data_IF_299647158730
#
_entry.id   IF_299647158730
#
_cell.length_a   1.000
_cell.length_b   1.000
_cell.length_c   1.000
_cell.angle_alpha   90.00
_cell.angle_beta   90.00
_cell.angle_gamma   90.00
#
_symmetry.space_group_name_H-M   'P 1'
#
loop_
_entity.id
_entity.type
_entity.pdbx_description
1 polymer ?
#
# COMPACT_ATOMS: atom_id res chain seq x y z
N UNK A 1 15.68 11.28 -14.66
CA UNK A 1 14.31 10.78 -15.69
C UNK A 1 14.73 9.56 -16.51
N UNK A 2 14.30 8.77 -16.17
CA UNK A 2 14.46 7.33 -17.10
C UNK A 2 13.51 8.02 -18.47
N UNK A 3 14.73 7.48 -19.59
CA UNK A 3 14.20 7.67 -21.27
C UNK A 3 13.22 6.86 -21.20
N UNK A 4 13.42 5.20 -20.48
CA UNK A 4 12.99 4.04 -21.25
C UNK A 4 11.23 4.28 -20.87
N UNK A 5 10.56 4.99 -20.06
CA UNK A 5 9.36 4.79 -19.49
C UNK A 5 8.49 6.15 -19.95
N UNK A 6 9.05 7.14 -20.62
CA UNK A 6 8.40 8.48 -20.92
C UNK A 6 6.98 8.06 -21.84
N UNK A 7 7.46 7.22 -23.10
CA UNK A 7 6.13 6.73 -23.66
C UNK A 7 4.69 5.77 -22.80
N UNK A 8 5.42 4.80 -22.07
CA UNK A 8 4.70 4.35 -21.10
C UNK A 8 3.82 5.49 -20.40
N UNK A 9 4.20 6.13 -19.76
CA UNK A 9 3.81 7.61 -19.05
C UNK A 9 3.42 8.67 -19.72
N UNK A 10 3.01 8.72 -20.96
CA UNK A 10 2.46 9.06 -21.81
C UNK A 10 0.88 8.44 -22.21
N UNK A 11 1.21 7.63 -22.29
CA UNK A 11 0.42 6.22 -22.33
C UNK A 11 -0.57 6.44 -21.52
N UNK A 12 -0.41 6.13 -20.02
CA UNK A 12 -1.07 5.98 -19.05
C UNK A 12 -1.81 7.14 -18.37
N UNK A 13 -1.09 8.65 -18.66
CA UNK A 13 -1.90 9.45 -18.96
C UNK A 13 -3.36 9.99 -20.14
N UNK A 14 -3.06 9.24 -20.96
CA UNK A 14 -3.90 8.94 -22.03
C UNK A 14 -5.23 8.46 -21.53
N UNK A 15 -5.24 7.47 -21.22
CA UNK A 15 -5.72 6.37 -21.07
C UNK A 15 -6.84 6.17 -19.86
N UNK A 16 -6.92 7.19 -18.89
CA UNK A 16 -7.41 7.76 -17.74
C UNK A 16 -7.54 6.68 -16.73
N UNK A 17 -6.98 6.28 -16.45
CA UNK A 17 -6.15 5.36 -15.77
C UNK A 17 -5.90 6.22 -14.32
N UNK A 18 -6.45 5.78 -13.07
CA UNK A 18 -6.17 6.25 -11.60
C UNK A 18 -4.94 6.04 -11.36
N UNK A 19 -3.70 6.43 -11.26
CA UNK A 19 -2.66 5.75 -10.49
C UNK A 19 -1.92 7.06 -9.09
N UNK A 20 -1.18 6.49 -8.81
CA UNK A 20 -1.01 7.25 -7.43
C UNK A 20 0.52 7.30 -6.93
N UNK A 21 1.15 8.06 -6.75
CA UNK A 21 2.31 8.19 -6.34
C UNK A 21 2.98 9.05 -5.20
N UNK A 22 3.26 8.54 -3.89
CA UNK A 22 3.62 9.34 -3.30
C UNK A 22 5.26 9.10 -3.11
N UNK A 23 6.07 10.11 -2.56
CA UNK A 23 7.41 10.39 -2.40
C UNK A 23 7.66 10.69 -0.93
N UNK A 24 8.20 9.90 -0.04
CA UNK A 24 8.81 10.42 1.47
C UNK A 24 9.60 9.80 2.22
N UNK A 25 10.27 10.04 3.01
CA UNK A 25 10.92 9.25 3.55
C UNK A 25 11.13 8.53 5.31
N UNK A 26 12.30 7.94 5.62
CA UNK A 26 12.95 6.78 6.29
C UNK A 26 12.23 5.50 7.05
N UNK A 27 13.02 4.72 7.40
CA UNK A 27 12.85 3.24 7.88
C UNK A 27 13.15 3.48 9.38
N UNK A 28 11.74 3.60 10.29
CA UNK A 28 11.02 3.47 11.56
C UNK A 28 10.77 2.11 11.90
N UNK A 29 12.13 1.00 12.44
CA UNK A 29 12.20 0.04 12.92
C UNK A 29 11.48 -0.35 13.90
N UNK A 30 10.59 0.30 14.22
CA UNK A 30 9.14 -0.35 15.54
C UNK A 30 7.38 -0.33 14.79
N UNK A 31 7.46 -1.64 14.46
CA UNK A 31 6.16 -1.69 14.02
C UNK A 31 5.04 -1.43 15.20
N UNK A 32 5.08 -0.20 15.83
CA UNK A 32 3.83 -0.20 16.71
C UNK A 32 3.02 1.09 16.59
N UNK A 33 3.88 1.94 16.07
CA UNK A 33 3.03 3.04 15.63
C UNK A 33 2.30 2.88 14.66
N UNK A 34 1.63 2.01 13.80
CA UNK A 34 0.69 1.85 12.92
C UNK A 34 -0.29 2.97 12.99
N UNK A 35 -0.07 4.42 12.81
CA UNK A 35 -0.81 5.57 12.77
C UNK A 35 -2.85 5.25 12.33
N UNK A 36 -3.23 5.12 13.37
CA UNK A 36 -4.83 5.35 13.40
C UNK A 36 -5.35 5.60 14.07
N UNK A 37 -6.58 6.39 14.26
CA UNK A 37 -7.27 6.73 15.01
C UNK A 37 -8.74 6.49 15.14
N UNK A 38 -9.84 6.06 16.61
CA UNK A 38 -11.25 5.52 16.11
C UNK A 38 -11.65 7.04 15.27
N UNK A 39 -10.98 8.57 15.60
CA UNK A 39 -11.62 9.78 14.50
C UNK A 39 -11.11 9.41 13.21
N UNK A 40 -10.09 9.28 12.87
CA UNK A 40 -10.00 9.09 11.48
C UNK A 40 -10.80 7.60 10.66
N UNK A 41 -10.61 6.43 11.36
CA UNK A 41 -11.94 5.53 11.06
C UNK A 41 -13.02 6.45 10.31
N UNK A 42 -13.46 6.44 11.82
CA UNK A 42 -15.24 7.37 11.77
C UNK A 42 -14.99 8.21 10.54
N UNK A 43 -14.04 8.96 10.33
CA UNK A 43 -13.56 9.88 9.19
C UNK A 43 -13.85 9.09 7.58
N UNK A 44 -12.98 8.50 7.89
CA UNK A 44 -12.82 6.98 6.31
C UNK A 44 -14.56 6.81 6.00
N UNK A 45 -15.08 6.06 7.06
CA UNK A 45 -16.10 5.45 6.77
C UNK A 45 -17.64 6.66 6.68
N UNK A 46 -17.50 8.03 6.99
CA UNK A 46 -18.58 9.09 6.85
C UNK A 46 -18.36 9.27 5.19
N UNK A 47 -16.74 9.33 4.68
CA UNK A 47 -16.84 9.43 3.44
C UNK A 47 -17.20 8.52 2.54
N UNK A 48 -16.97 7.02 2.92
CA UNK A 48 -17.08 5.73 2.19
C UNK A 48 -18.85 5.77 2.19
N UNK A 49 -19.54 5.95 2.99
CA UNK A 49 -20.98 5.44 3.48
C UNK A 49 -20.40 4.41 4.07
N UNK A 50 -21.10 3.78 5.19
CA UNK A 50 -21.59 2.69 5.64
C UNK A 50 -21.56 1.08 4.90
N UNK A 51 -21.94 1.26 3.97
CA UNK A 51 -21.42 0.23 2.90
C UNK A 51 -20.65 0.72 1.80
N UNK A 52 -19.42 0.38 1.59
CA UNK A 52 -18.62 0.78 0.80
C UNK A 52 -19.17 0.64 -0.80
N UNK A 53 -19.25 1.41 -1.57
CA UNK A 53 -19.66 1.81 -2.85
C UNK A 53 -18.56 0.95 -3.37
N UNK A 54 -19.12 0.52 -4.68
CA UNK A 54 -17.86 -0.83 -5.72
C UNK A 54 -16.26 0.09 -5.87
N UNK A 55 -16.60 1.48 -6.03
CA UNK A 55 -15.34 2.46 -5.78
C UNK A 55 -14.93 2.94 -4.71
N UNK A 56 -15.16 2.38 -3.33
CA UNK A 56 -14.46 3.17 -2.34
C UNK A 56 -13.35 2.88 -1.92
N UNK A 57 -12.49 3.67 -2.36
CA UNK A 57 -10.85 3.75 -1.65
C UNK A 57 -10.42 4.43 -1.37
N UNK A 58 -9.63 4.54 -0.05
CA UNK A 58 -8.92 5.59 0.37
C UNK A 58 -7.10 5.20 0.23
N UNK A 59 -6.64 5.82 -0.36
CA UNK A 59 -4.95 5.75 -0.44
C UNK A 59 -4.34 6.55 0.17
N UNK A 60 -3.68 5.63 1.00
CA UNK A 60 -2.63 6.84 1.70
C UNK A 60 -1.30 6.26 1.73
N UNK A 61 -0.15 6.69 2.33
CA UNK A 61 1.05 6.71 2.91
C UNK A 61 1.44 7.13 3.80
N UNK A 62 3.04 7.13 3.97
CA UNK A 62 3.85 7.54 5.27
C UNK A 62 5.05 6.80 5.33
N UNK A 63 4.35 5.56 5.93
CA UNK A 63 4.83 4.11 5.64
C UNK A 63 5.87 3.67 4.70
N UNK A 64 6.46 2.87 4.80
CA UNK A 64 7.34 2.14 3.28
C UNK A 64 7.23 1.04 2.92
N UNK A 65 6.02 0.32 3.83
CA UNK A 65 5.71 -0.90 3.55
C UNK A 65 4.55 -0.80 2.49
N UNK A 66 3.90 -1.76 1.40
CA UNK A 66 2.84 -1.63 0.56
C UNK A 66 1.57 -2.18 1.74
N UNK A 67 0.49 -2.18 0.97
CA UNK A 67 -0.67 -2.53 1.61
C UNK A 67 -1.81 -2.51 0.42
N UNK A 68 -2.09 -3.37 0.35
CA UNK A 68 -3.57 -3.85 -0.71
C UNK A 68 -4.34 -4.72 -0.08
N UNK A 69 -5.53 -4.24 0.13
CA UNK A 69 -6.45 -5.07 1.31
C UNK A 69 -8.13 -4.05 1.28
N UNK A 70 -8.77 -4.76 1.37
CA UNK A 70 -10.19 -4.40 1.20
C UNK A 70 -10.90 -5.04 2.55
N UNK A 71 -11.44 -3.95 3.33
CA UNK A 71 -11.93 -4.01 4.78
C UNK A 71 -13.16 -3.12 4.30
N UNK A 72 -13.88 -4.03 4.99
CA UNK A 72 -15.61 -3.88 5.15
C UNK A 72 -16.31 -3.26 3.66
N UNK A 73 -15.97 -3.48 2.53
CA UNK A 73 -16.28 -2.95 1.36
C UNK A 73 -15.34 -1.47 0.65
N UNK A 74 -14.33 -1.42 1.98
CA UNK A 74 -13.38 -0.30 1.44
C UNK A 74 -11.80 -0.91 0.98
N UNK A 75 -11.49 -0.21 -0.33
CA UNK A 75 -10.19 -0.83 -0.83
C UNK A 75 -9.11 0.24 0.31
N UNK A 76 -8.50 -0.73 0.85
CA UNK A 76 -6.77 0.69 1.34
C UNK A 76 -5.68 0.46 0.91
N UNK A 77 -5.13 0.99 -0.26
CA UNK A 77 -3.99 0.91 -0.75
C UNK A 77 -3.23 2.24 -0.37
N UNK A 78 -1.76 1.26 -0.35
CA UNK A 78 -0.36 2.14 -0.17
C UNK A 78 0.42 1.55 -0.62
N UNK A 79 1.31 2.00 -1.89
CA UNK A 79 2.01 1.92 -2.84
C UNK A 79 3.26 3.00 -2.91
N UNK A 80 4.18 2.78 -1.69
CA UNK A 80 5.56 3.56 -1.81
C UNK A 80 6.38 3.76 -2.64
N UNK A 81 7.19 4.61 -2.84
CA UNK A 81 8.20 4.62 -4.20
C UNK A 81 9.08 3.70 -3.35
N UNK A 82 9.37 3.20 -2.09
CA UNK A 82 10.68 2.46 -1.50
C UNK A 82 11.67 2.95 -2.13
N UNK A 83 12.92 2.56 -1.05
CA UNK A 83 14.14 2.41 -1.43
C UNK A 83 14.21 1.12 -2.72
N UNK A 84 15.17 1.35 -3.66
CA UNK A 84 15.34 0.22 -4.78
C UNK A 84 15.30 -1.52 -4.34
N UNK A 85 16.00 -1.44 -2.55
CA UNK A 85 15.71 -2.85 -2.01
C UNK A 85 13.99 -3.35 -1.79
N UNK A 86 13.90 -2.26 -0.89
CA UNK A 86 11.97 -2.42 -0.28
C UNK A 86 10.98 -2.64 -1.57
N UNK A 87 11.79 -1.90 -2.75
CA UNK A 87 10.55 -1.68 -4.04
C UNK A 87 10.13 -3.50 -4.33
N UNK A 88 11.41 -4.23 -4.13
CA UNK A 88 10.97 -5.16 -4.28
C UNK A 88 9.97 -6.04 -3.32
N UNK A 89 10.03 -6.08 -2.11
CA UNK A 89 8.90 -6.55 -1.40
C UNK A 89 7.96 -5.64 -1.32
N UNK A 90 7.87 -5.25 -1.87
CA UNK A 90 6.69 -4.14 -2.46
C UNK A 90 5.71 -4.18 -3.61
N UNK A 91 5.84 -5.11 -4.78
CA UNK A 91 5.73 -5.73 -5.86
C UNK A 91 6.12 -4.37 -6.65
N UNK A 92 6.68 -3.68 -6.74
CA UNK A 92 7.65 -2.12 -7.31
C UNK A 92 8.42 -2.59 -7.98
N UNK A 93 8.55 -3.81 -8.82
CA UNK A 93 9.56 -4.01 -9.81
C UNK A 93 9.98 -3.12 -11.04
N UNK A 94 8.99 -2.66 -11.68
CA UNK A 94 8.83 -1.86 -12.66
C UNK A 94 8.21 -0.52 -12.53
N UNK A 95 9.52 0.64 -12.78
CA UNK A 95 8.97 2.02 -12.74
C UNK A 95 8.04 2.33 -12.97
N UNK A 96 7.06 1.71 -12.94
CA UNK A 96 5.37 2.20 -13.64
C UNK A 96 4.76 2.82 -12.51
N UNK A 97 3.89 3.54 -12.32
CA UNK A 97 2.93 3.73 -11.28
C UNK A 97 1.61 2.90 -11.43
N UNK A 98 1.60 2.24 -9.93
CA UNK A 98 0.72 1.35 -9.64
C UNK A 98 -0.41 1.30 -9.45
N UNK A 99 -1.10 1.06 -10.26
CA UNK A 99 -2.75 0.95 -11.21
C UNK A 99 -3.61 0.31 -10.43
N UNK A 100 -4.81 1.46 -9.61
CA UNK A 100 -5.40 1.07 -8.61
C UNK A 100 -7.14 0.94 -9.94
N UNK A 101 -6.88 1.37 -10.08
CA UNK A 101 -8.17 1.31 -11.41
C UNK A 101 -8.18 1.80 -12.65
N UNK A 102 -8.82 0.97 -13.12
CA UNK A 102 -9.13 0.39 -14.80
C UNK A 102 -10.41 -0.13 -15.39
N UNK A 103 -11.15 0.44 -16.64
CA UNK A 103 -12.06 -0.11 -17.01
C UNK A 103 -13.45 0.06 -16.44
N UNK A 104 -13.56 1.24 -15.33
CA UNK A 104 -14.72 1.37 -14.66
C UNK A 104 -14.80 0.02 -13.53
N UNK A 105 -13.58 -0.52 -13.07
CA UNK A 105 -13.12 -1.47 -11.69
C UNK A 105 -11.80 -1.13 -11.44
N UNK A 106 -12.12 -1.43 -9.81
CA UNK A 106 -10.58 -1.43 -9.46
C UNK A 106 -9.58 -2.76 -10.05
N UNK A 107 -8.46 -2.65 -10.43
CA UNK A 107 -7.73 -3.98 -10.53
C UNK A 107 -7.81 -4.72 -9.11
N UNK A 108 -7.12 -6.12 -9.45
CA UNK A 108 -7.30 -6.97 -8.84
C UNK A 108 -5.60 -6.78 -7.79
N UNK A 109 -5.87 -7.01 -6.37
CA UNK A 109 -5.14 -6.49 -5.23
C UNK A 109 -3.43 -7.14 -5.96
N UNK A 110 -2.79 -6.41 -5.11
CA UNK A 110 -1.37 -6.78 -5.35
C UNK A 110 -0.95 -7.34 -3.78
N UNK A 111 -0.10 -8.61 -4.46
CA UNK A 111 0.63 -9.29 -3.13
C UNK A 111 1.00 -8.54 -2.57
N UNK A 112 1.15 -7.93 -0.86
CA UNK A 112 1.89 -7.27 -0.07
C UNK A 112 1.92 -7.83 1.25
N UNK A 113 3.40 -8.63 1.46
CA UNK A 113 3.39 -8.85 3.23
C UNK A 113 2.79 -8.71 3.69
N UNK A 114 2.84 -7.54 4.29
CA UNK A 114 1.66 -6.75 5.61
C UNK A 114 0.50 -7.10 5.54
N UNK A 115 -0.26 -6.89 4.47
CA UNK A 115 -1.39 -6.95 3.97
C UNK A 115 -2.09 -8.08 3.90
N UNK A 116 -1.21 -9.13 3.30
CA UNK A 116 -1.24 -11.12 3.27
C UNK A 116 -1.03 -11.33 4.65
N UNK A 117 -0.15 -11.16 5.49
CA UNK A 117 -0.10 -11.14 6.84
C UNK A 117 -1.09 -10.83 7.63
N UNK A 118 -1.51 -9.91 7.25
CA UNK A 118 -2.80 -9.20 8.39
C UNK A 118 -4.42 -9.89 8.00
N UNK A 119 -4.53 -10.41 6.60
CA UNK A 119 -5.55 -11.30 6.26
C UNK A 119 -6.05 -12.25 6.77
N UNK A 120 -5.01 -13.04 7.54
CA UNK A 120 -5.27 -14.12 8.21
C UNK A 120 -4.42 -14.09 9.71
N UNK A 121 -3.76 -13.32 10.16
CA UNK A 121 -3.36 -13.06 11.22
C UNK A 121 -3.80 -12.10 12.38
N UNK A 122 -4.44 -11.85 13.39
CA UNK A 122 -5.22 -11.01 13.94
C UNK A 122 -3.82 -9.78 14.41
N UNK A 123 -4.32 -8.56 14.55
CA UNK A 123 -3.53 -7.76 15.30
C UNK A 123 -2.80 -8.05 16.78
N UNK A 124 -1.78 -7.88 16.86
CA UNK A 124 -1.12 -8.55 18.14
C UNK A 124 -0.10 -6.81 18.48
N UNK A 125 -0.76 -6.11 19.34
CA UNK A 125 0.14 -4.89 19.75
C UNK A 125 1.06 -5.21 20.62
N UNK A 126 1.24 -6.07 21.50
CA UNK A 126 2.12 -6.83 22.16
C UNK A 126 3.39 -7.45 21.70
N UNK A 127 3.11 -7.80 20.26
CA UNK A 127 3.82 -8.20 20.08
C UNK A 127 5.29 -8.10 19.01
N UNK A 128 6.13 -7.78 19.62
CA UNK A 128 7.56 -7.08 19.05
C UNK A 128 8.63 -7.84 18.61
N UNK A 129 8.18 -9.22 18.05
CA UNK A 129 8.78 -9.88 17.26
C UNK A 129 9.06 -9.33 15.56
N UNK A 130 10.30 -9.79 15.34
CA UNK A 130 10.48 -9.31 13.62
C UNK A 130 9.53 -9.93 12.85
N UNK A 131 8.89 -9.53 11.63
CA UNK A 131 8.25 -10.65 10.84
C UNK A 131 8.89 -11.48 10.00
N UNK A 132 8.63 -12.38 9.60
CA UNK A 132 9.93 -13.52 9.22
C UNK A 132 10.41 -12.86 7.83
N UNK A 133 9.13 -12.00 6.84
CA UNK A 133 10.71 -11.74 5.86
C UNK A 133 11.04 -10.26 5.95
N UNK A 134 10.93 -9.89 7.36
CA UNK A 134 12.12 -8.84 8.23
C UNK A 134 13.19 -9.63 8.61
N UNK A 135 13.02 -10.62 9.41
CA UNK A 135 13.97 -10.95 9.94
C UNK A 135 15.47 -11.85 9.85
N UNK A 136 14.85 -12.46 8.24
CA UNK A 136 15.77 -13.02 7.30
C UNK A 136 17.25 -11.33 7.45
N UNK A 137 17.16 -10.32 7.09
CA UNK A 137 17.62 -9.12 6.95
C UNK A 137 19.02 -9.05 8.24
N UNK A 138 18.17 -9.93 9.55
CA UNK A 138 18.87 -9.86 10.48
C UNK A 138 19.86 -10.28 11.04
N UNK A 139 21.32 -10.98 11.49
CA UNK A 139 21.83 -11.53 12.04
C UNK A 139 21.98 -11.79 13.64
N UNK A 140 21.18 -12.62 14.24
CA UNK A 140 21.46 -13.00 15.64
C UNK A 140 22.91 -12.24 16.47
N UNK A 141 23.26 -11.49 16.60
CA UNK A 141 24.56 -11.01 17.51
C UNK A 141 24.77 -11.99 18.57
#
# INVERSE_FOLDING_TARGET
MNEKNKDTIKEIQRTGKTYVQKRGCYFIQTSQRLFGSDWLENRVRSIHVGEGSASACHVFGHTRFCWDAVLDGIGYVQAPLAYPRERRMNGGENWLPFCIYSDGRFVQLSPCYWSDYYAVNSRAPHNTQLAPWVARFYKPI
#
